data_IF_461001457788
#
_entry.id   IF_461001457788
#
_cell.length_a   1.000
_cell.length_b   1.000
_cell.length_c   1.000
_cell.angle_alpha   90.00
_cell.angle_beta   90.00
_cell.angle_gamma   90.00
#
_symmetry.space_group_name_H-M   'P 1'
#
loop_
_entity.id
_entity.type
_entity.pdbx_description
1 polymer ?
#
# COMPACT_ATOMS: atom_id res chain seq x y z
N UNK A 1 14.33 1.35 -2.50
CA UNK A 1 13.38 2.12 -3.09
C UNK A 1 12.43 1.39 -3.44
N UNK A 2 11.31 1.46 -3.06
CA UNK A 2 9.92 0.54 -3.47
C UNK A 2 9.21 1.03 -2.16
N UNK A 3 7.73 -0.22 -2.56
CA UNK A 3 6.88 0.08 -1.13
C UNK A 3 6.43 -1.69 -0.90
N UNK A 4 6.81 -2.10 0.56
CA UNK A 4 6.85 -2.91 1.10
C UNK A 4 5.60 -3.17 2.17
N UNK A 5 4.88 -4.06 1.79
CA UNK A 5 3.83 -4.71 3.16
C UNK A 5 4.57 -5.34 3.74
N UNK A 6 4.17 -5.00 5.50
CA UNK A 6 4.96 -6.08 6.63
C UNK A 6 3.85 -6.81 7.13
N UNK A 7 3.54 -7.96 7.30
CA UNK A 7 2.62 -8.40 7.87
C UNK A 7 2.83 -8.92 9.41
N UNK A 8 2.53 -8.22 10.34
CA UNK A 8 2.44 -7.68 11.78
C UNK A 8 1.35 -8.70 12.37
N UNK A 9 0.96 -9.34 11.86
CA UNK A 9 -0.47 -10.47 12.56
C UNK A 9 0.21 -11.41 12.30
N UNK A 10 -0.76 -12.66 13.31
CA UNK A 10 -0.30 -14.04 13.52
C UNK A 10 -0.83 -15.13 12.29
N UNK A 11 -1.59 -14.33 11.91
CA UNK A 11 -2.44 -15.14 10.51
C UNK A 11 -2.03 -14.30 8.96
N UNK A 12 -1.83 -14.82 8.12
CA UNK A 12 -1.38 -15.06 7.02
C UNK A 12 -2.84 -14.25 6.16
N UNK A 13 -1.80 -12.56 5.78
CA UNK A 13 -2.74 -11.57 5.10
C UNK A 13 -2.68 -11.66 3.44
N UNK A 14 -4.11 -11.56 2.77
CA UNK A 14 -3.75 -11.31 1.52
C UNK A 14 -3.76 -9.82 1.37
N UNK A 15 -2.92 -8.98 0.47
CA UNK A 15 -3.25 -7.74 -0.19
C UNK A 15 -3.23 -7.33 -1.37
N UNK A 16 -4.25 -6.69 -1.79
CA UNK A 16 -4.51 -6.32 -3.28
C UNK A 16 -3.89 -4.65 -3.75
N UNK A 17 -3.40 -4.46 -4.25
CA UNK A 17 -2.92 -2.92 -4.40
C UNK A 17 -3.11 -2.28 -5.85
N UNK A 18 -3.78 -0.97 -6.15
CA UNK A 18 -3.59 -0.13 -7.37
C UNK A 18 -2.88 0.31 -6.67
N UNK A 19 -2.13 1.31 -8.93
CA UNK A 19 -1.45 2.04 -8.60
C UNK A 19 -1.94 2.95 -9.91
N UNK A 20 -1.33 4.00 -9.72
CA UNK A 20 -1.63 4.98 -11.27
C UNK A 20 -0.54 4.52 -12.70
N UNK A 21 -1.63 4.15 -13.52
CA UNK A 21 -1.07 3.43 -15.13
C UNK A 21 -1.79 3.92 -15.95
N UNK A 22 -1.06 4.82 -17.11
CA UNK A 22 -1.83 5.52 -17.96
C UNK A 22 -2.56 4.77 -19.20
N UNK A 23 -1.62 3.61 -19.22
CA UNK A 23 -2.06 2.79 -20.31
C UNK A 23 -3.09 1.84 -19.92
N UNK A 24 -4.27 2.37 -18.77
CA UNK A 24 -5.38 1.64 -18.63
C UNK A 24 -6.54 2.40 -19.36
N UNK A 25 -6.91 1.63 -20.20
CA UNK A 25 -8.43 2.60 -21.44
C UNK A 25 -9.59 1.84 -21.28
N UNK A 26 -9.37 0.91 -20.44
CA UNK A 26 -10.47 0.08 -19.82
C UNK A 26 -11.89 0.94 -18.90
N UNK A 27 -11.85 2.07 -19.39
CA UNK A 27 -12.41 3.27 -17.96
C UNK A 27 -12.03 4.50 -17.93
N UNK A 28 -12.73 5.39 -17.04
CA UNK A 28 -12.74 6.65 -17.03
C UNK A 28 -11.45 6.56 -15.85
N UNK A 29 -10.99 5.90 -15.41
CA UNK A 29 -9.82 5.78 -14.08
C UNK A 29 -8.78 5.30 -15.23
N UNK A 30 -7.55 6.39 -14.48
CA UNK A 30 -6.09 5.78 -14.88
C UNK A 30 -5.78 4.49 -14.12
N UNK A 31 -6.21 3.62 -13.60
CA UNK A 31 -5.54 3.08 -12.15
C UNK A 31 -5.92 1.48 -12.46
N UNK A 32 -4.89 1.38 -12.46
CA UNK A 32 -4.72 -0.45 -12.76
C UNK A 32 -4.64 -0.95 -10.71
N UNK A 33 -5.41 -2.34 -10.87
CA UNK A 33 -5.56 -2.84 -9.53
C UNK A 33 -5.12 -4.31 -10.18
N UNK A 34 -3.77 -4.48 -8.98
CA UNK A 34 -3.43 -6.20 -9.23
C UNK A 34 -3.50 -6.78 -7.57
N UNK A 35 -4.02 -7.99 -7.73
CA UNK A 35 -3.45 -8.94 -6.46
C UNK A 35 -3.87 -10.37 -6.53
N UNK A 36 -3.80 -11.17 -5.86
CA UNK A 36 -3.42 -11.26 -4.52
C UNK A 36 -2.45 -11.59 -3.85
N UNK A 37 -1.69 -10.83 -3.15
CA UNK A 37 -0.57 -10.88 -2.62
C UNK A 37 -0.50 -11.76 -0.98
N UNK A 38 -0.05 -13.24 -0.86
CA UNK A 38 0.36 -13.94 -0.06
C UNK A 38 1.32 -12.90 1.05
N UNK A 39 0.93 -12.98 1.97
CA UNK A 39 2.25 -12.78 3.50
C UNK A 39 1.99 -13.40 4.51
N UNK A 40 2.72 -14.44 4.64
CA UNK A 40 2.88 -15.07 6.25
C UNK A 40 3.12 -13.93 7.22
N UNK A 41 2.59 -14.65 8.36
CA UNK A 41 3.01 -13.95 9.55
C UNK A 41 4.39 -13.02 9.45
N UNK A 42 4.61 -12.25 10.18
CA UNK A 42 5.96 -11.77 10.26
C UNK A 42 6.99 -11.63 8.60
N UNK A 43 6.07 -11.91 7.76
CA UNK A 43 6.54 -11.43 6.11
C UNK A 43 6.75 -10.13 5.78
N UNK A 44 7.60 -9.87 4.92
CA UNK A 44 7.78 -8.15 4.45
C UNK A 44 7.85 -8.49 2.98
N UNK A 45 6.49 -8.33 2.21
CA UNK A 45 6.53 -8.52 1.09
C UNK A 45 6.66 -7.25 0.34
N UNK A 46 7.78 -6.84 -0.81
CA UNK A 46 7.39 -6.20 -1.76
C UNK A 46 6.93 -6.10 -2.69
N UNK A 47 5.72 -5.02 -2.93
CA UNK A 47 4.73 -5.20 -4.13
C UNK A 47 5.82 -3.63 -5.15
N UNK A 48 5.87 -3.15 -5.03
CA UNK A 48 7.03 -1.98 -5.60
C UNK A 48 7.93 -2.02 -5.95
N UNK A 49 8.74 -2.16 -7.06
CA UNK A 49 10.31 -2.27 -7.26
C UNK A 49 10.89 -0.58 -8.04
N UNK A 50 11.46 0.36 -7.56
CA UNK A 50 11.61 1.63 -7.76
C UNK A 50 11.28 2.49 -6.88
N UNK A 51 11.08 4.17 -7.32
CA UNK A 51 11.02 5.32 -6.67
C UNK A 51 9.36 5.10 -6.33
N UNK A 52 8.86 5.03 -5.35
CA UNK A 52 7.34 5.05 -4.58
C UNK A 52 7.00 6.57 -4.10
N UNK A 53 7.87 7.50 -4.26
CA UNK A 53 7.84 8.29 -3.83
C UNK A 53 6.74 9.66 -4.99
N UNK A 54 6.54 10.52 -4.35
CA UNK A 54 5.38 11.31 -4.63
C UNK A 54 4.13 10.38 -5.54
N UNK A 55 3.75 9.26 -5.28
CA UNK A 55 2.68 8.40 -6.04
C UNK A 55 1.66 8.21 -4.78
N UNK A 56 0.46 8.52 -4.87
CA UNK A 56 -0.50 8.22 -4.73
C UNK A 56 -0.86 6.18 -4.75
N UNK A 57 -1.10 5.32 -3.85
CA UNK A 57 -1.59 3.74 -4.11
C UNK A 57 -2.92 3.80 -3.23
N UNK A 58 -3.33 3.18 -4.04
CA UNK A 58 -4.52 2.52 -3.45
C UNK A 58 -4.10 1.15 -2.58
N UNK A 59 -5.35 0.38 -1.51
CA UNK A 59 -4.65 -0.84 -1.56
C UNK A 59 -5.40 -1.09 -0.23
N UNK A 60 -6.29 -3.01 -0.35
CA UNK A 60 -6.78 -3.43 0.41
C UNK A 60 -5.87 -5.00 0.93
N UNK A 61 -6.04 -5.02 2.32
CA UNK A 61 -5.57 -6.07 2.58
C UNK A 61 -6.73 -6.63 3.46
N UNK A 62 -6.44 -7.50 3.82
CA UNK A 62 -7.36 -8.89 4.99
C UNK A 62 -6.77 -10.10 5.22
N UNK A 63 -7.49 -10.16 6.63
CA UNK A 63 -6.42 -11.54 7.25
C UNK A 63 -7.93 -12.26 7.85
N UNK A 64 -7.66 -13.51 8.31
CA UNK A 64 -8.94 -14.06 8.82
C UNK A 64 -9.71 -13.30 10.02
N UNK A 65 -8.88 -12.09 10.91
CA UNK A 65 -9.55 -11.49 11.68
C UNK A 65 -9.25 -10.03 12.01
N UNK A 66 -8.72 -9.70 10.71
CA UNK A 66 -8.64 -8.05 10.49
C UNK A 66 -8.74 -7.74 9.15
N UNK A 67 -9.57 -6.43 8.72
CA UNK A 67 -9.35 -6.14 7.40
C UNK A 67 -9.00 -4.78 7.48
N UNK A 68 -7.80 -4.62 6.34
CA UNK A 68 -7.18 -3.05 6.28
C UNK A 68 -8.16 -2.59 4.61
N UNK A 69 -9.74 -2.09 5.11
CA UNK A 69 -10.43 -1.29 4.43
C UNK A 69 -10.37 0.14 4.68
N UNK A 70 -10.60 1.10 3.24
CA UNK A 70 -10.84 1.80 3.10
C UNK A 70 -12.45 2.58 2.32
N UNK A 71 -12.12 3.83 1.82
CA UNK A 71 -13.53 4.39 1.09
C UNK A 71 -13.69 3.98 -0.13
N UNK A 72 -12.87 3.88 -1.26
CA UNK A 72 -12.99 3.64 -2.30
C UNK A 72 -13.33 2.36 -2.66
N UNK A 73 -14.84 1.76 -3.14
CA UNK A 73 -15.06 0.58 -3.41
C UNK A 73 -14.53 0.26 -5.11
N UNK A 74 -14.02 -1.06 -5.25
CA UNK A 74 -13.90 -1.42 -6.17
C UNK A 74 -14.20 -2.93 -6.51
N UNK A 75 -14.73 -3.76 -7.23
CA UNK A 75 -14.38 -5.31 -7.34
C UNK A 75 -13.18 -5.59 -7.67
N UNK A 76 -13.36 -6.73 -6.97
CA UNK A 76 -12.17 -7.91 -7.03
C UNK A 76 -12.22 -9.11 -7.10
N UNK A 77 -11.63 -9.93 -7.93
CA UNK A 77 -11.89 -11.34 -8.29
C UNK A 77 -10.96 -12.17 -7.03
N UNK A 78 -11.50 -13.23 -6.73
CA UNK A 78 -10.57 -14.32 -5.42
C UNK A 78 -9.80 -14.35 -6.27
N UNK A 79 -9.82 -14.96 -7.66
CA UNK A 79 -8.14 -15.07 -8.08
C UNK A 79 -6.84 -14.24 -8.44
N UNK A 80 -5.40 -15.03 -8.89
CA UNK A 80 -4.72 -13.57 -8.93
C UNK A 80 -5.47 -13.06 -10.30
N UNK A 81 -5.04 -11.38 -10.57
CA UNK A 81 -5.09 -10.53 -11.18
C UNK A 81 -4.13 -9.41 -11.54
N UNK A 82 -4.49 -8.87 -12.31
CA UNK A 82 -3.72 -7.56 -12.96
C UNK A 82 -5.33 -6.81 -14.23
N UNK A 83 -5.96 -5.77 -13.53
CA UNK A 83 -6.95 -4.98 -14.42
C UNK A 83 -6.93 -3.69 -13.97
N UNK A 84 -7.76 -3.13 -14.82
CA UNK A 84 -7.86 -1.28 -14.46
C UNK A 84 -9.03 -1.23 -13.08
N UNK A 85 -8.59 -0.51 -12.83
CA UNK A 85 -10.07 0.04 -11.49
C UNK A 85 -11.39 -0.02 -12.09
N UNK A 86 -11.63 0.58 -13.11
CA UNK A 86 -13.63 0.29 -13.45
C UNK A 86 -13.59 -1.41 -14.26
N UNK A 87 -12.40 -2.12 -14.27
CA UNK A 87 -12.95 -3.85 -14.82
C UNK A 87 -13.65 -4.08 -14.06
N UNK A 88 -14.59 -4.90 -14.16
CA UNK A 88 -15.26 -5.61 -12.77
C UNK A 88 -15.89 -7.35 -13.16
N UNK A 89 -16.14 -8.22 -12.74
CA UNK A 89 -16.61 -9.39 -13.06
C UNK A 89 -18.23 -9.95 -12.70
N UNK A 90 -18.47 -11.32 -12.58
CA UNK A 90 -19.62 -11.03 -12.19
C UNK A 90 -19.37 -11.86 -10.62
N UNK A 91 -18.32 -13.01 -10.78
CA UNK A 91 -18.02 -13.48 -9.45
C UNK A 91 -16.94 -12.91 -8.75
N UNK A 92 -17.51 -11.41 -8.49
CA UNK A 92 -16.30 -10.80 -7.72
C UNK A 92 -17.41 -10.25 -6.40
N UNK A 93 -15.86 -10.15 -5.34
CA UNK A 93 -16.68 -9.16 -4.49
C UNK A 93 -16.31 -7.51 -4.28
N UNK A 94 -17.44 -7.43 -3.69
CA UNK A 94 -16.68 -5.36 -3.57
C UNK A 94 -15.87 -5.24 -2.13
N UNK A 95 -15.12 -4.69 -2.39
CA UNK A 95 -13.98 -3.96 -1.27
C UNK A 95 -13.58 -2.96 -1.40
N UNK A 96 -13.58 -2.46 -0.19
CA UNK A 96 -12.92 -1.02 -0.18
C UNK A 96 -11.73 -0.55 -0.09
N UNK A 97 -10.72 0.11 -0.99
CA UNK A 97 -9.39 -0.12 -0.92
C UNK A 97 -8.98 1.34 -0.11
N UNK A 98 -8.01 1.55 0.57
CA UNK A 98 -7.19 2.39 1.68
C UNK A 98 -6.52 3.47 0.69
N UNK A 99 -6.67 4.69 0.41
CA UNK A 99 -5.57 5.67 -0.09
C UNK A 99 -4.51 5.86 0.70
N UNK A 100 -3.49 5.84 0.18
CA UNK A 100 -2.11 6.15 0.91
C UNK A 100 -1.61 6.97 -0.26
N UNK A 101 -0.98 7.99 0.29
CA UNK A 101 0.05 9.14 -0.06
C UNK A 101 1.73 8.93 0.16
N UNK A 102 2.39 8.16 -0.65
CA UNK A 102 4.18 8.60 -0.17
C UNK A 102 4.22 9.82 -0.31
N UNK A 103 4.87 10.20 0.35
CA UNK A 103 5.73 11.19 0.44
C UNK A 103 7.10 11.53 -0.47
N UNK A 104 7.34 12.64 -1.30
CA UNK A 104 7.77 12.55 -2.53
C UNK A 104 9.73 12.45 -1.71
N UNK A 105 10.30 12.36 -0.45
CA UNK A 105 11.15 12.88 0.20
C UNK A 105 11.43 11.14 0.51
N UNK A 106 10.56 9.93 0.20
CA UNK A 106 10.79 8.57 0.95
C UNK A 106 10.86 7.96 -0.39
N UNK A 107 12.55 7.55 -0.25
CA UNK A 107 12.45 6.61 -1.06
C UNK A 107 11.86 5.56 -0.78
N UNK A 108 11.70 4.67 -0.06
CA UNK A 108 11.33 3.21 0.54
C UNK A 108 10.18 3.67 1.72
N UNK A 109 9.25 2.82 1.32
CA UNK A 109 7.45 2.80 2.49
C UNK A 109 7.10 1.71 2.40
N UNK A 110 7.51 1.72 4.05
CA UNK A 110 7.17 -0.11 4.63
C UNK A 110 5.26 0.34 4.88
N UNK A 111 4.39 -0.40 4.59
CA UNK A 111 3.16 -0.50 5.33
C UNK A 111 3.34 -1.52 6.18
N UNK A 112 2.99 -1.29 7.26
CA UNK A 112 2.29 -2.80 8.76
C UNK A 112 1.15 -2.95 8.81
N UNK A 113 0.84 -4.32 8.24
CA UNK A 113 -0.59 -4.83 8.38
C UNK A 113 -0.93 -4.87 10.18
N UNK A 114 -0.85 -4.60 10.68
CA UNK A 114 -1.70 -5.10 12.12
C UNK A 114 -2.75 -5.12 12.78
N UNK A 115 -2.96 -6.14 13.41
CA UNK A 115 -4.20 -6.32 13.69
C UNK A 115 -4.36 -5.48 14.74
N UNK A 116 -5.84 -5.38 15.05
CA UNK A 116 -6.64 -4.24 15.32
C UNK A 116 -6.45 -4.59 17.02
N UNK A 117 -6.00 -5.44 17.84
CA UNK A 117 -5.48 -5.24 18.85
C UNK A 117 -3.93 -4.54 18.98
N UNK A 118 -3.30 -3.58 17.78
CA UNK A 118 -2.43 -2.73 18.22
C UNK A 118 -2.36 -1.72 17.75
N UNK A 119 -3.57 -1.12 17.65
CA UNK A 119 -3.59 0.32 17.89
C UNK A 119 -3.44 1.04 18.96
N UNK A 120 -2.30 1.15 19.28
CA UNK A 120 -1.37 2.33 19.89
C UNK A 120 -1.79 3.35 18.82
N UNK A 121 -3.04 3.88 19.41
CA UNK A 121 -3.01 5.45 18.70
C UNK A 121 -1.84 6.12 19.10
N UNK A 122 -1.12 6.39 18.86
CA UNK A 122 0.51 7.85 18.96
C UNK A 122 -0.79 8.78 19.48
N UNK A 123 -1.48 9.06 20.61
CA UNK A 123 -1.35 10.07 21.21
C UNK A 123 -0.36 11.19 21.19
N UNK A 124 -0.17 11.63 20.35
CA UNK A 124 0.34 12.73 20.76
C UNK A 124 0.14 13.63 21.76
N UNK A 125 1.43 13.44 22.99
CA UNK A 125 1.52 13.53 24.79
C UNK A 125 1.74 15.27 23.83
N UNK A 126 1.44 16.25 24.79
CA UNK A 126 1.64 17.65 24.51
C UNK A 126 3.14 17.56 25.16
N UNK A 127 4.19 17.34 24.97
CA UNK A 127 5.38 18.00 25.36
C UNK A 127 5.41 19.52 25.43
N UNK A 128 5.53 20.26 26.13
CA UNK A 128 5.46 21.40 26.31
C UNK A 128 6.93 21.87 25.80
N UNK A 129 7.25 22.25 24.61
CA UNK A 129 8.44 22.63 24.38
C UNK A 129 8.89 23.78 24.24
N UNK A 130 9.78 23.82 25.33
CA UNK A 130 10.54 25.02 25.96
C UNK A 130 11.44 25.31 24.96
N UNK A 131 11.61 26.71 24.49
CA UNK A 131 12.13 27.32 23.52
C UNK A 131 14.01 27.31 23.41
N UNK A 132 14.47 26.63 23.22
CA UNK A 132 16.24 26.77 22.92
C UNK A 132 16.55 28.03 22.38
N UNK A 133 16.97 28.86 23.48
CA UNK A 133 17.97 30.50 22.37
C UNK A 133 18.15 30.05 21.28
N UNK A 134 18.64 31.38 20.40
CA UNK A 134 18.86 31.03 19.62
C UNK A 134 20.43 30.96 19.15
N UNK A 135 20.63 29.83 18.56
CA UNK A 135 21.68 29.80 18.00
C UNK A 135 21.76 29.75 16.42
N UNK A 136 22.85 31.09 15.88
CA UNK A 136 22.65 31.03 14.24
C UNK A 136 23.76 29.91 13.77
N UNK A 137 22.70 28.81 13.61
CA UNK A 137 23.18 27.92 12.55
C UNK A 137 23.21 28.21 11.00
N UNK A 138 24.68 28.25 10.74
CA UNK A 138 25.22 27.58 9.19
C UNK A 138 24.50 26.50 8.44
N UNK A 139 23.62 26.50 8.30
CA UNK A 139 22.86 25.34 7.25
C UNK A 139 23.78 25.56 6.06
N UNK A 140 24.71 24.41 5.47
CA UNK A 140 24.98 24.20 4.39
C UNK A 140 23.92 23.81 3.67
N UNK A 141 23.24 24.08 3.06
CA UNK A 141 23.03 23.74 1.60
C UNK A 141 23.40 22.60 1.28
N UNK A 142 22.79 21.25 1.40
CA UNK A 142 23.13 19.93 0.78
C UNK A 142 22.48 20.23 -0.51
N UNK A 143 22.99 20.02 -1.88
CA UNK A 143 22.51 19.66 -3.11
C UNK A 143 21.55 18.68 -3.01
N UNK A 144 20.00 18.98 -3.30
CA UNK A 144 19.43 17.79 -3.27
C UNK A 144 18.81 17.38 -4.80
N UNK A 145 19.94 16.35 -4.72
CA UNK A 145 19.62 15.75 -6.20
C UNK A 145 17.96 16.07 -6.93
N UNK A 146 18.06 16.44 -7.68
CA UNK A 146 16.53 16.39 -8.28
C UNK A 146 15.71 15.30 -8.65
N UNK A 147 14.50 15.37 -7.79
CA UNK A 147 13.66 14.15 -7.86
C UNK A 147 13.44 13.95 -8.98
N UNK A 148 13.93 14.31 -10.37
CA UNK A 148 13.48 14.07 -11.46
C UNK A 148 14.45 13.10 -12.48
N UNK A 149 15.40 12.21 -11.68
CA UNK A 149 15.93 11.35 -11.86
C UNK A 149 16.20 9.74 -11.30
N UNK A 150 15.25 9.36 -10.59
CA UNK A 150 15.14 8.24 -10.29
C UNK A 150 13.98 7.42 -11.03
N UNK A 151 14.52 6.11 -11.65
CA UNK A 151 13.72 5.53 -12.71
C UNK A 151 12.44 5.30 -12.23
N UNK A 152 11.07 5.29 -13.05
CA UNK A 152 10.08 5.00 -12.87
C UNK A 152 10.16 3.51 -12.25
N UNK A 153 9.16 3.22 -10.85
CA UNK A 153 9.20 2.01 -10.34
C UNK A 153 8.40 1.43 -11.27
N UNK A 154 8.06 -0.36 -11.23
CA UNK A 154 7.67 -0.84 -11.80
C UNK A 154 6.69 -1.45 -10.81
N UNK A 155 5.62 -2.48 -11.13
CA UNK A 155 4.65 -3.23 -9.95
C UNK A 155 5.47 -4.65 -10.24
N UNK A 156 5.52 -5.01 -9.10
CA UNK A 156 6.65 -6.65 -8.72
C UNK A 156 5.08 -7.83 -9.04
N UNK A 157 5.30 -8.50 -9.95
CA UNK A 157 4.33 -9.90 -10.08
C UNK A 157 4.47 -10.79 -9.17
N UNK A 158 5.61 -11.11 -8.24
CA UNK A 158 6.13 -12.40 -7.64
C UNK A 158 5.39 -12.56 -6.10
N UNK A 159 4.96 -13.69 -5.87
CA UNK A 159 4.53 -13.87 -4.56
C UNK A 159 3.36 -14.07 -5.00
N UNK A 160 2.27 -13.65 -5.78
CA UNK A 160 1.15 -13.54 -6.06
C UNK A 160 -0.06 -14.91 -6.05
N UNK A 161 -1.06 -15.10 -5.44
CA UNK A 161 -1.31 -16.34 -5.43
C UNK A 161 -3.18 -15.99 -5.08
N UNK A 162 -4.03 -16.74 -5.61
CA UNK A 162 -5.12 -16.77 -5.69
C UNK A 162 -5.82 -16.97 -4.16
N UNK A 163 -6.89 -16.57 -3.68
CA UNK A 163 -7.25 -16.30 -2.21
C UNK A 163 -7.61 -17.62 -2.22
N UNK A 164 -7.76 -18.38 -0.69
CA UNK A 164 -8.58 -19.93 -0.39
C UNK A 164 -9.61 -19.85 -0.97
N UNK A 165 -10.26 -20.33 -1.93
CA UNK A 165 -11.66 -21.15 -2.12
C UNK A 165 -13.00 -20.62 -0.58
N UNK A 166 -13.25 -19.86 0.05
CA UNK A 166 -14.50 -19.93 0.95
C UNK A 166 -14.95 -21.53 0.77
N UNK A 167 -14.68 -22.54 1.92
CA UNK A 167 -15.49 -23.62 1.57
C UNK A 167 -16.53 -23.71 2.09
N UNK A 168 -17.51 -23.54 1.18
CA UNK A 168 -18.65 -23.34 1.54
C UNK A 168 -19.24 -24.78 2.32
N UNK A 169 -20.02 -24.20 3.39
CA UNK A 169 -20.27 -25.02 4.22
C UNK A 169 -21.98 -25.54 4.03
N UNK A 170 -22.01 -26.58 3.62
CA UNK A 170 -23.30 -26.45 3.25
C UNK A 170 -24.40 -26.24 4.71
#
# INVERSE_FOLDING_TARGET
>A
MGLYFRNLSNSTAYVAYAYYDPTCTDGDTKWTKLGWFRLAPGQKGQVWSGYAGGRTFYYYAYNSSSEWSGEYPTQVPENKFTWCWDTGCNVCTTVKFKKINVSWYRLDQTISLTSSVGQRKSTSGDNIMVLPTKVKSRLRKIPMKSAGKLPKGKPILLNRTSLPKKRNSR
#
